data_IF_865180413506
#
_entry.id   IF_865180413506
#
_cell.length_a   1.000
_cell.length_b   1.000
_cell.length_c   1.000
_cell.angle_alpha   90.00
_cell.angle_beta   90.00
_cell.angle_gamma   90.00
#
_symmetry.space_group_name_H-M   'P 1'
#
loop_
_entity.id
_entity.type
_entity.pdbx_description
1 polymer ?
#
# COMPACT_ATOMS: atom_id res chain seq x y z
N UNK A 1 -14.22 17.49 7.39
CA UNK A 1 -13.89 18.17 5.92
C UNK A 1 -13.04 17.33 5.01
N UNK A 2 -14.11 16.84 4.16
CA UNK A 2 -13.24 16.03 3.02
C UNK A 2 -12.68 17.02 2.41
N UNK A 3 -11.59 16.65 1.54
CA UNK A 3 -10.64 17.66 1.14
C UNK A 3 -11.17 17.51 -0.84
N UNK A 4 -11.41 18.07 -1.12
CA UNK A 4 -11.70 18.64 -2.79
C UNK A 4 -10.24 18.16 -3.43
N UNK A 5 -10.47 16.82 -3.63
CA UNK A 5 -9.44 15.84 -4.32
C UNK A 5 -9.43 16.30 -5.93
N UNK A 6 -8.45 16.34 -6.28
CA UNK A 6 -8.10 16.65 -7.51
C UNK A 6 -6.99 16.09 -8.94
N UNK A 7 -6.90 15.84 -9.75
CA UNK A 7 -5.86 15.65 -11.01
C UNK A 7 -4.36 16.04 -10.83
N UNK A 8 -3.59 14.89 -9.99
CA UNK A 8 -2.59 16.18 -10.02
C UNK A 8 -1.96 16.53 -8.37
N UNK A 9 -3.09 16.25 -7.23
CA UNK A 9 -2.51 16.54 -6.15
C UNK A 9 -1.88 15.17 -5.83
N UNK A 10 -0.93 15.82 -4.92
CA UNK A 10 0.26 14.74 -4.20
C UNK A 10 -0.59 14.42 -3.18
N UNK A 11 -0.43 12.92 -3.00
CA UNK A 11 -0.62 12.08 -1.27
C UNK A 11 0.45 12.58 -0.69
N UNK A 12 0.17 12.54 0.23
CA UNK A 12 1.66 12.90 1.74
C UNK A 12 1.92 11.38 1.97
N UNK A 13 3.67 11.34 2.07
CA UNK A 13 4.23 10.12 1.85
C UNK A 13 3.84 9.45 3.18
N UNK A 14 3.86 8.15 3.05
CA UNK A 14 3.59 7.46 4.06
C UNK A 14 5.04 6.28 4.52
N UNK A 15 5.44 6.28 5.35
CA UNK A 15 6.66 4.87 5.80
C UNK A 15 6.01 3.92 7.18
N UNK A 16 7.14 2.98 6.84
CA UNK A 16 7.00 2.23 7.79
C UNK A 16 7.93 0.93 7.50
N UNK A 17 8.65 0.99 9.16
CA UNK A 17 9.89 0.41 9.08
C UNK A 17 9.65 -0.97 9.18
N UNK A 18 10.19 -1.81 8.13
CA UNK A 18 9.78 -3.52 7.67
C UNK A 18 10.88 -3.88 9.00
N UNK A 19 10.08 -4.39 10.18
CA UNK A 19 10.75 -5.29 11.29
C UNK A 19 10.69 -6.65 11.14
N UNK A 20 11.36 -7.57 11.33
CA UNK A 20 11.36 -8.83 11.44
C UNK A 20 10.19 -9.45 12.00
N UNK A 21 9.70 -8.63 13.03
CA UNK A 21 8.59 -9.35 14.36
C UNK A 21 7.01 -8.23 13.22
N UNK A 22 7.52 -7.44 12.53
CA UNK A 22 6.05 -7.47 11.31
C UNK A 22 6.22 -8.41 10.70
N UNK A 23 7.10 -8.79 9.83
CA UNK A 23 7.35 -9.98 9.48
C UNK A 23 6.51 -11.20 9.57
N UNK A 24 6.76 -11.38 10.66
CA UNK A 24 6.40 -12.70 11.30
C UNK A 24 5.11 -12.19 11.94
N UNK A 25 4.73 -11.41 12.29
CA UNK A 25 3.29 -10.82 12.37
C UNK A 25 2.20 -11.02 11.50
N UNK A 26 2.84 -10.49 10.19
CA UNK A 26 1.82 -10.73 8.56
C UNK A 26 2.04 -12.15 8.42
N UNK A 27 2.81 -13.07 8.60
CA UNK A 27 3.07 -14.21 7.46
C UNK A 27 1.70 -14.79 8.99
N UNK A 28 1.67 -14.51 10.03
CA UNK A 28 0.35 -15.12 10.80
C UNK A 28 -1.09 -14.74 10.82
N UNK A 29 -1.04 -13.35 10.54
CA UNK A 29 -2.23 -12.58 10.12
C UNK A 29 -2.60 -13.07 8.40
N UNK A 30 -1.79 -13.38 7.74
CA UNK A 30 -1.99 -13.70 6.24
C UNK A 30 -1.89 -15.28 5.91
N UNK A 31 -1.55 -15.85 6.66
CA UNK A 31 -2.04 -17.56 6.89
C UNK A 31 -0.91 -17.79 5.40
N UNK A 32 0.07 -17.38 4.93
CA UNK A 32 1.25 -17.51 4.08
C UNK A 32 2.68 -17.74 4.71
N UNK A 33 2.63 -19.15 5.12
CA UNK A 33 3.81 -19.83 5.93
C UNK A 33 4.69 -20.36 5.11
N UNK A 34 4.39 -19.81 3.78
CA UNK A 34 6.23 -19.72 2.94
C UNK A 34 6.93 -19.44 3.36
N UNK A 35 8.11 -20.45 3.48
CA UNK A 35 8.88 -20.32 4.57
C UNK A 35 10.00 -19.15 4.62
N UNK A 36 10.25 -18.28 2.89
CA UNK A 36 10.64 -16.67 2.85
C UNK A 36 10.69 -15.53 3.55
N UNK A 37 9.69 -16.08 4.09
CA UNK A 37 8.67 -14.91 4.77
C UNK A 37 9.02 -15.04 6.28
N UNK A 38 9.62 -16.08 6.77
CA UNK A 38 10.07 -16.10 8.36
C UNK A 38 11.29 -16.66 8.48
N UNK A 39 11.62 -17.51 7.52
CA UNK A 39 13.14 -17.98 7.52
C UNK A 39 14.47 -17.80 6.88
N UNK A 40 15.37 -17.17 7.31
CA UNK A 40 16.38 -16.09 6.73
C UNK A 40 17.03 -17.17 6.11
N UNK A 41 17.45 -18.56 6.69
CA UNK A 41 18.38 -19.25 5.77
C UNK A 41 17.40 -19.76 4.42
N UNK A 42 16.38 -20.20 4.85
CA UNK A 42 15.86 -20.85 3.63
C UNK A 42 15.15 -19.69 2.46
N UNK A 43 14.94 -18.20 2.89
CA UNK A 43 14.89 -17.39 2.14
C UNK A 43 16.38 -16.97 1.34
N UNK A 44 17.43 -17.32 1.87
CA UNK A 44 19.16 -17.12 1.24
C UNK A 44 19.21 -18.60 0.36
N UNK A 45 18.66 -19.52 0.83
CA UNK A 45 19.10 -20.41 -0.08
C UNK A 45 18.25 -20.61 -1.66
N UNK A 46 17.20 -19.91 -0.73
CA UNK A 46 15.91 -19.58 -1.96
C UNK A 46 16.87 -18.62 -3.18
N UNK A 47 17.38 -17.67 -3.22
CA UNK A 47 17.90 -16.89 -4.25
C UNK A 47 18.06 -15.29 -3.43
N UNK A 48 16.75 -15.11 -2.43
CA UNK A 48 16.86 -13.95 -1.97
C UNK A 48 17.64 -13.32 -1.37
N UNK A 49 18.19 -11.99 -0.99
CA UNK A 49 19.07 -11.23 0.07
C UNK A 49 18.69 -11.47 1.13
N UNK A 50 17.42 -11.96 2.01
CA UNK A 50 16.66 -12.39 3.09
C UNK A 50 15.36 -12.45 3.32
N UNK A 51 14.61 -12.53 4.67
CA UNK A 51 13.65 -12.27 4.48
C UNK A 51 12.53 -10.95 4.31
N UNK A 52 11.69 -11.21 3.41
CA UNK A 52 10.53 -10.32 2.38
C UNK A 52 9.28 -10.40 2.91
N UNK A 53 8.85 -9.24 2.60
CA UNK A 53 6.83 -9.47 3.24
C UNK A 53 6.83 -9.72 1.86
N UNK A 54 5.33 -10.44 2.10
CA UNK A 54 4.67 -11.21 1.11
C UNK A 54 3.66 -10.21 0.65
N UNK A 55 2.77 -10.06 -0.40
CA UNK A 55 2.12 -9.47 -1.78
C UNK A 55 1.07 -8.56 -0.13
N UNK A 56 0.11 -9.76 -0.18
CA UNK A 56 -0.87 -9.95 1.12
C UNK A 56 -0.54 -8.07 2.30
N UNK A 57 0.84 -8.38 2.74
CA UNK A 57 0.85 -7.23 3.41
C UNK A 57 1.13 -6.12 2.81
N UNK A 58 1.47 -5.86 1.56
CA UNK A 58 1.70 -4.57 0.60
C UNK A 58 0.15 -4.27 0.49
N UNK A 59 -0.67 -5.08 0.38
CA UNK A 59 -2.13 -4.48 0.11
C UNK A 59 -2.38 -3.99 1.36
N UNK A 60 -2.36 -4.53 2.39
CA UNK A 60 -2.78 -4.35 3.57
C UNK A 60 -1.75 -2.57 3.71
N UNK A 61 -0.96 -2.79 3.64
CA UNK A 61 -0.02 -1.40 3.78
C UNK A 61 -0.77 -0.38 2.73
N UNK A 62 -1.17 -0.63 1.37
CA UNK A 62 -1.90 0.55 0.98
C UNK A 62 -3.29 0.51 1.19
N UNK A 63 -4.18 0.09 1.38
CA UNK A 63 -5.57 0.24 2.30
C UNK A 63 -5.35 1.01 3.84
N UNK A 64 -4.11 1.08 4.11
CA UNK A 64 -4.03 1.48 5.84
C UNK A 64 -3.91 2.97 5.12
N UNK A 65 -2.82 3.11 3.96
CA UNK A 65 -2.66 4.55 3.61
C UNK A 65 -3.60 5.14 2.86
N UNK A 66 -4.18 4.12 2.25
CA UNK A 66 -6.14 4.97 1.66
C UNK A 66 -6.42 5.64 2.46
N UNK A 67 -7.10 4.73 4.23
CA UNK A 67 -7.75 5.30 5.16
C UNK A 67 -7.17 6.52 5.60
N UNK A 68 -5.75 6.11 5.70
CA UNK A 68 -4.91 7.68 6.25
C UNK A 68 -5.10 9.00 5.02
N UNK A 69 -4.76 9.01 4.06
CA UNK A 69 -4.90 9.99 3.25
C UNK A 69 -6.66 10.57 3.09
N UNK A 70 -7.55 9.50 2.44
CA UNK A 70 -8.96 10.02 2.50
C UNK A 70 -9.94 9.79 3.68
N UNK A 71 -9.86 9.19 4.59
CA UNK A 71 -10.43 8.75 6.16
C UNK A 71 -11.45 7.76 6.10
N UNK A 72 -12.11 7.28 7.25
CA UNK A 72 -12.56 6.31 7.63
C UNK A 72 -13.42 5.86 6.98
N UNK A 73 -14.04 7.43 6.05
CA UNK A 73 -15.76 6.73 5.10
C UNK A 73 -15.31 6.90 3.77
N UNK A 74 -13.73 6.46 3.85
CA UNK A 74 -13.43 5.89 2.09
C UNK A 74 -13.44 4.30 2.09
N UNK A 75 -14.19 3.94 0.80
CA UNK A 75 -14.16 2.55 0.79
C UNK A 75 -13.07 1.86 -0.47
N UNK A 76 -12.41 1.61 -0.59
CA UNK A 76 -11.44 0.95 -1.18
C UNK A 76 -12.21 0.03 -2.46
N UNK A 77 -12.87 0.56 -3.80
CA UNK A 77 -13.31 -0.17 -4.36
C UNK A 77 -11.92 -1.23 -5.52
N UNK A 78 -11.06 -0.94 -5.70
CA UNK A 78 -10.15 -1.11 -6.40
C UNK A 78 -8.98 -1.03 -6.07
N UNK A 79 -8.03 -2.32 -6.10
CA UNK A 79 -6.46 -2.15 -5.80
C UNK A 79 -5.48 -2.70 -7.07
N UNK A 80 -4.83 -2.48 -7.53
CA UNK A 80 -4.53 -3.29 -8.62
C UNK A 80 -2.89 -3.17 -8.27
N UNK A 81 -1.84 -4.05 -8.20
CA UNK A 81 -0.39 -4.15 -7.40
C UNK A 81 0.75 -4.58 -8.55
N UNK A 82 1.51 -4.37 -8.27
CA UNK A 82 3.06 -4.62 -9.73
C UNK A 82 4.07 -4.88 -8.74
N UNK A 83 4.88 -5.95 -8.35
CA UNK A 83 5.39 -6.29 -7.53
C UNK A 83 6.91 -6.07 -8.65
N UNK A 84 7.66 -5.29 -8.50
CA UNK A 84 8.75 -5.12 -9.53
C UNK A 84 10.20 -5.48 -8.44
N UNK A 85 9.67 -5.69 -7.72
CA UNK A 85 10.95 -5.87 -5.93
C UNK A 85 10.62 -6.60 -5.04
N UNK A 86 11.44 -6.80 -3.84
CA UNK A 86 11.25 -7.68 -2.83
C UNK A 86 11.75 -6.24 -1.69
N UNK A 87 10.94 -6.13 -0.77
CA UNK A 87 10.83 -5.49 0.59
C UNK A 87 11.23 -6.42 1.52
N UNK A 88 12.05 -5.92 1.82
CA UNK A 88 13.27 -6.82 3.02
C UNK A 88 13.12 -6.03 4.27
N UNK A 89 13.17 -7.07 5.09
CA UNK A 89 13.71 -7.13 6.54
C UNK A 89 14.44 -5.96 6.54
N UNK A 90 14.52 -4.87 7.80
CA UNK A 90 15.43 -4.00 7.83
C UNK A 90 15.54 -2.48 7.06
N UNK A 91 14.66 -2.07 6.08
CA UNK A 91 14.40 -1.68 5.04
C UNK A 91 13.36 -0.66 6.27
N UNK A 92 13.16 0.48 5.27
CA UNK A 92 11.86 1.47 5.62
C UNK A 92 11.24 1.27 4.18
N UNK A 93 10.05 0.71 4.23
CA UNK A 93 9.05 0.79 3.03
C UNK A 93 8.12 2.49 3.05
N UNK A 94 8.26 3.31 2.12
CA UNK A 94 8.02 4.40 1.91
C UNK A 94 6.72 4.85 0.87
N UNK A 95 5.81 5.07 0.66
CA UNK A 95 4.68 5.45 -0.25
C UNK A 95 4.56 6.34 -0.60
N UNK A 96 4.51 6.72 -1.92
CA UNK A 96 4.21 8.50 -2.62
C UNK A 96 3.71 8.34 -3.45
N UNK A 97 2.70 9.04 -3.80
CA UNK A 97 1.75 9.33 -4.85
C UNK A 97 0.84 10.65 -5.44
N UNK A 98 0.34 10.31 -6.19
CA UNK A 98 -0.77 11.09 -6.56
C UNK A 98 -1.70 10.99 -7.04
N UNK A 99 -3.28 12.02 -7.28
CA UNK A 99 -4.71 11.63 -7.81
C UNK A 99 -4.34 11.81 -9.11
N UNK A 100 -4.70 10.75 -10.42
CA UNK A 100 -4.73 10.55 -11.42
C UNK A 100 -6.04 11.07 -11.64
N UNK A 101 -7.08 11.06 -11.51
CA UNK A 101 -8.18 11.36 -11.32
C UNK A 101 -8.94 11.54 -10.35
N UNK A 102 -10.19 12.68 -10.59
CA UNK A 102 -11.57 12.55 -9.20
C UNK A 102 -12.76 13.10 -10.44
N UNK A 103 -13.72 12.46 -9.77
CA UNK A 103 -14.98 12.18 -10.77
C UNK A 103 -16.24 12.19 -9.96
N UNK A 104 -17.27 12.47 -10.06
CA UNK A 104 -18.78 12.25 -9.43
C UNK A 104 -19.25 11.40 -10.10
N UNK A 105 -20.06 10.41 -9.63
CA UNK A 105 -20.33 8.88 -10.19
C UNK A 105 -21.70 8.75 -9.20
N UNK A 106 -22.91 8.68 -9.76
CA UNK A 106 -23.84 7.97 -9.02
C UNK A 106 -24.10 8.16 -7.69
N UNK A 107 -23.49 9.80 -7.11
CA UNK A 107 -24.45 10.44 -5.78
C UNK A 107 -22.88 9.93 -4.99
N UNK A 108 -21.97 9.53 -5.39
CA UNK A 108 -20.57 9.84 -4.97
C UNK A 108 -19.38 10.06 -5.66
N UNK A 109 -18.02 10.24 -4.66
CA UNK A 109 -17.07 10.80 -5.46
C UNK A 109 -16.01 9.73 -5.39
N UNK A 110 -15.71 9.14 -6.72
CA UNK A 110 -14.71 8.48 -7.00
C UNK A 110 -13.30 8.87 -7.22
N UNK A 111 -12.20 8.73 -6.55
CA UNK A 111 -10.80 8.90 -6.90
C UNK A 111 -9.88 7.80 -6.84
N UNK A 112 -9.31 8.31 -8.18
CA UNK A 112 -7.91 7.23 -8.44
C UNK A 112 -6.91 8.11 -8.48
N UNK A 113 -5.50 6.65 -7.85
CA UNK A 113 -4.31 7.19 -7.59
C UNK A 113 -3.24 6.21 -8.00
N UNK A 114 -2.22 6.85 -8.39
CA UNK A 114 -0.90 5.83 -8.41
C UNK A 114 -0.06 6.51 -7.26
N UNK A 115 0.27 5.03 -6.81
CA UNK A 115 1.58 4.99 -5.30
C UNK A 115 2.69 4.14 -6.05
N UNK A 116 3.92 4.72 -5.81
CA UNK A 116 5.10 3.61 -5.59
C UNK A 116 5.29 3.61 -4.35
N UNK A 117 5.73 2.26 -4.32
CA UNK A 117 6.34 1.89 -3.04
C UNK A 117 7.96 1.46 -3.08
N UNK A 118 8.62 2.22 -2.53
CA UNK A 118 10.09 2.05 -2.66
C UNK A 118 10.60 2.00 -0.81
N UNK A 119 11.77 1.75 -0.73
CA UNK A 119 12.77 1.52 0.61
C UNK A 119 13.83 1.92 -0.28
N UNK A 120 14.88 2.01 0.67
CA UNK A 120 16.77 2.05 0.32
C UNK A 120 17.35 1.24 -0.68
N UNK A 121 16.66 0.32 -1.16
CA UNK A 121 17.07 -0.29 -2.19
C UNK A 121 16.55 0.28 -3.70
N UNK A 122 15.31 1.21 -3.32
CA UNK A 122 14.79 1.45 -4.71
C UNK A 122 13.74 0.83 -4.38
N UNK A 123 12.54 1.79 -5.68
CA UNK A 123 11.30 0.93 -6.29
C UNK A 123 10.97 -0.20 -6.52
N UNK A 124 10.26 -0.93 -5.30
CA UNK A 124 9.63 -2.24 -5.56
C UNK A 124 8.39 -2.37 -5.89
N UNK A 125 7.33 -1.49 -5.74
CA UNK A 125 6.24 -1.99 -6.35
C UNK A 125 5.17 -0.99 -6.87
N UNK A 126 4.48 -1.08 -7.86
CA UNK A 126 3.87 -0.05 -8.55
C UNK A 126 2.11 -0.52 -8.23
N UNK A 127 1.49 0.47 -7.74
CA UNK A 127 0.05 0.58 -7.35
C UNK A 127 -1.07 1.93 -7.96
N UNK A 128 -1.81 1.30 -8.50
CA UNK A 128 -3.48 2.29 -8.66
C UNK A 128 -4.35 1.35 -7.91
N UNK A 129 -4.81 2.86 -7.55
CA UNK A 129 -6.36 1.84 -6.49
C UNK A 129 -7.00 3.43 -6.69
N UNK A 130 -8.58 3.06 -6.47
CA UNK A 130 -9.42 3.91 -6.69
C UNK A 130 -10.62 3.60 -5.30
N UNK A 131 -10.68 4.62 -4.89
CA UNK A 131 -11.37 5.04 -3.19
C UNK A 131 -13.02 5.79 -3.82
N UNK A 132 -13.92 5.33 -3.49
CA UNK A 132 -15.10 6.05 -3.24
C UNK A 132 -15.21 6.81 -1.97
N UNK A 133 -15.34 7.90 -2.09
CA UNK A 133 -15.69 8.89 -0.88
C UNK A 133 -17.53 8.79 -0.81
N UNK A 134 -17.78 9.23 0.01
CA UNK A 134 -19.34 10.23 0.11
C UNK A 134 -19.37 11.51 -0.73
N UNK A 135 -20.44 11.95 -0.83
CA UNK A 135 -20.51 13.08 -1.41
C UNK A 135 -21.30 13.91 -0.56
N UNK A 136 -20.19 14.80 0.31
CA UNK A 136 -21.08 16.01 1.57
C UNK A 136 -22.41 16.42 0.89
N UNK A 137 -23.29 15.80 1.49
CA UNK A 137 -24.65 16.08 1.26
C UNK A 137 -24.92 17.69 2.02
N UNK A 138 -24.21 18.93 1.34
CA UNK A 138 -24.50 19.66 1.91
C UNK A 138 -26.05 20.47 2.28
N UNK A 139 -26.86 20.66 3.74
CA UNK A 139 -27.94 20.55 3.71
C UNK A 139 -28.48 21.92 2.92
#
# INVERSE_FOLDING_TARGET
MTRDWKAGDRLAPITLELTLRRAIQAVGATRDYYPVHHDEQFARESGAAGIFFNTMFLQAFVGRAATEWFGNDAFLRRLVIAMNGSNYVGRTLRGEGFIIEAQESNGCRLVEADVTLATEDGPTTDVRFTVQLPVSITP
#
